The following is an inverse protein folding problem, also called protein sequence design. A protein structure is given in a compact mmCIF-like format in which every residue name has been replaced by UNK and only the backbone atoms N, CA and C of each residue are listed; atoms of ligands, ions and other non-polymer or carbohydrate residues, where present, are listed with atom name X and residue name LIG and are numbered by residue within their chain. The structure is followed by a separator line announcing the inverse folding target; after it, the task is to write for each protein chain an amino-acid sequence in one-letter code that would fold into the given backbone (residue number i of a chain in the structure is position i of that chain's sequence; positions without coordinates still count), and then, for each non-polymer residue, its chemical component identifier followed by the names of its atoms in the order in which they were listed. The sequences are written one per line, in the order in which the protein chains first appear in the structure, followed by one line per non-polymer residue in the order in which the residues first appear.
data_IF_988083058688
#
_entry.id   IF_988083058688
#
_cell.length_a   1.000
_cell.length_b   1.000
_cell.length_c   1.000
_cell.angle_alpha   90.00
_cell.angle_beta   90.00
_cell.angle_gamma   90.00
#
_symmetry.space_group_name_H-M   'P 1'
#
loop_
_entity.id
_entity.type
_entity.pdbx_description
1 polymer ?
#
# COMPACT_ATOMS: atom_id res chain seq x y z
N UNK A 1 -5.80 -54.59 -21.18
CA UNK A 1 -6.24 -53.54 -19.90
C UNK A 1 -4.76 -52.38 -20.31
N UNK A 2 -5.83 -51.19 -21.25
CA UNK A 2 -4.84 -49.94 -21.49
C UNK A 2 -5.27 -48.89 -20.25
N UNK A 3 -4.30 -48.75 -19.89
CA UNK A 3 -4.18 -47.32 -18.82
C UNK A 3 -3.77 -46.42 -19.72
N UNK A 4 -4.48 -45.26 -20.38
CA UNK A 4 -4.07 -44.02 -20.76
C UNK A 4 -4.33 -43.22 -19.59
N UNK A 5 -2.73 -42.87 -19.05
CA UNK A 5 -2.66 -41.51 -18.15
C UNK A 5 -3.03 -40.32 -19.20
N UNK A 6 -4.23 -39.40 -18.78
CA UNK A 6 -3.64 -37.95 -19.13
C UNK A 6 -2.33 -37.15 -18.83
N UNK A 7 -1.91 -36.31 -20.09
CA UNK A 7 -1.49 -35.03 -19.89
C UNK A 7 -1.84 -34.28 -19.27
N UNK A 8 -1.03 -32.89 -18.23
CA UNK A 8 -1.48 -31.67 -18.19
C UNK A 8 -1.31 -30.90 -19.08
N UNK A 9 -2.53 -29.93 -18.99
CA UNK A 9 -2.76 -29.31 -19.97
C UNK A 9 -1.59 -27.86 -20.00
N UNK A 10 -0.68 -27.53 -20.98
CA UNK A 10 0.08 -26.49 -21.83
C UNK A 10 -0.71 -24.80 -20.73
N UNK A 11 0.45 -24.48 -19.81
CA UNK A 11 0.83 -23.32 -19.36
C UNK A 11 0.64 -22.40 -20.48
N UNK A 12 -0.12 -21.71 -20.76
CA UNK A 12 0.02 -19.80 -21.78
C UNK A 12 0.94 -19.17 -21.03
N UNK A 13 1.39 -18.60 -21.63
CA UNK A 13 2.87 -17.99 -21.05
C UNK A 13 2.04 -16.35 -21.42
N UNK A 14 1.71 -15.64 -20.28
CA UNK A 14 1.39 -14.50 -20.38
C UNK A 14 1.94 -13.32 -20.21
N UNK A 15 2.67 -12.67 -21.18
CA UNK A 15 3.40 -11.27 -21.16
C UNK A 15 3.46 -10.71 -19.85
N UNK A 16 4.29 -10.41 -18.95
CA UNK A 16 4.05 -9.34 -17.72
C UNK A 16 4.17 -8.15 -18.14
N UNK A 17 2.80 -7.80 -17.76
CA UNK A 17 2.28 -6.57 -17.69
C UNK A 17 2.94 -5.44 -17.15
N UNK A 18 3.79 -4.64 -18.33
CA UNK A 18 4.37 -3.57 -17.09
C UNK A 18 3.36 -2.57 -16.93
N UNK A 19 3.56 -2.35 -15.39
CA UNK A 19 2.95 -1.66 -14.49
C UNK A 19 2.70 0.09 -15.15
N UNK A 20 1.64 0.12 -15.92
CA UNK A 20 1.88 2.11 -16.67
C UNK A 20 1.16 2.74 -15.65
N UNK A 21 2.23 3.71 -14.96
CA UNK A 21 1.16 4.72 -13.94
C UNK A 21 0.30 5.06 -14.21
N UNK A 22 -0.88 5.80 -13.53
CA UNK A 22 -1.52 6.67 -14.31
C UNK A 22 -0.69 8.13 -13.91
N UNK A 23 -0.80 9.21 -15.04
CA UNK A 23 0.01 10.16 -14.80
C UNK A 23 -0.99 11.01 -13.67
N UNK A 24 -0.53 11.54 -12.78
CA UNK A 24 -1.07 12.56 -11.90
C UNK A 24 -1.30 13.60 -12.58
N UNK A 25 -2.05 13.91 -13.01
CA UNK A 25 -2.66 15.65 -13.57
C UNK A 25 -2.57 16.52 -11.94
N UNK A 26 -1.29 17.56 -12.24
CA UNK A 26 -1.46 18.21 -11.02
C UNK A 26 -2.88 19.50 -11.67
N UNK A 27 -3.84 19.41 -11.19
CA UNK A 27 -4.95 20.59 -11.49
C UNK A 27 -4.44 21.96 -10.33
N UNK A 28 -3.61 22.88 -10.52
CA UNK A 28 -3.34 23.85 -10.01
C UNK A 28 -4.93 24.81 -10.16
N UNK A 29 -5.40 25.19 -8.77
CA UNK A 29 -6.43 25.56 -9.46
C UNK A 29 -6.65 26.76 -8.07
N UNK A 30 -6.83 28.03 -9.23
CA UNK A 30 -6.48 29.59 -8.74
C UNK A 30 -7.11 29.73 -7.86
N UNK A 31 -6.19 30.54 -7.08
CA UNK A 31 -6.73 31.35 -5.80
C UNK A 31 -7.74 32.45 -6.17
N UNK A 32 -9.03 32.27 -5.58
CA UNK A 32 -9.65 33.55 -5.66
C UNK A 32 -8.85 34.90 -4.98
N UNK A 33 -9.73 36.40 -5.18
CA UNK A 33 -8.97 37.37 -4.42
C UNK A 33 -10.14 37.55 -3.06
N UNK A 34 -8.51 37.14 -2.04
CA UNK A 34 -8.84 37.48 -0.76
C UNK A 34 -9.88 39.25 -0.82
N UNK A 35 -10.79 38.77 0.24
CA UNK A 35 -11.86 40.26 0.43
C UNK A 35 -11.08 40.11 1.78
N UNK A 36 -10.89 41.39 2.69
CA UNK A 36 -10.69 41.60 3.60
C UNK A 36 -11.96 41.62 4.60
N UNK A 37 -11.38 40.45 5.68
CA UNK A 37 -12.07 40.50 6.76
C UNK A 37 -11.67 40.80 8.10
N UNK A 38 -11.82 41.93 8.94
CA UNK A 38 -10.87 42.76 9.59
C UNK A 38 -11.47 41.59 11.05
N UNK A 39 -10.45 40.51 10.95
CA UNK A 39 -10.64 39.82 11.91
C UNK A 39 -10.11 40.34 13.45
N UNK A 40 -10.20 40.41 14.66
CA UNK A 40 -9.67 40.60 15.44
C UNK A 40 -8.91 40.05 16.52
N UNK A 41 -7.66 40.66 16.58
CA UNK A 41 -5.87 40.06 16.38
C UNK A 41 -6.01 39.03 17.49
N UNK A 42 -6.94 39.10 18.63
CA UNK A 42 -6.78 38.20 19.51
C UNK A 42 -7.51 36.80 19.15
N UNK A 43 -8.04 36.43 18.01
CA UNK A 43 -8.01 34.91 17.51
C UNK A 43 -7.38 34.35 16.59
N UNK A 44 -6.39 34.82 16.17
CA UNK A 44 -5.31 34.09 15.03
C UNK A 44 -4.28 33.72 16.14
N UNK A 45 -4.11 34.58 17.82
CA UNK A 45 -3.30 33.62 18.38
C UNK A 45 -3.08 32.04 18.77
N UNK A 46 -4.84 31.57 19.13
CA UNK A 46 -5.15 30.06 19.54
C UNK A 46 -4.93 29.69 18.42
N UNK A 47 -4.59 30.04 16.71
CA UNK A 47 -4.63 28.62 16.07
C UNK A 47 -2.98 28.18 15.59
N UNK A 48 -1.95 28.90 16.49
CA UNK A 48 -0.91 28.99 16.12
C UNK A 48 -0.79 27.26 16.90
N UNK A 49 -1.07 27.08 17.85
CA UNK A 49 -0.79 25.99 19.06
C UNK A 49 -1.57 24.89 18.48
N UNK A 50 -2.23 24.32 17.37
CA UNK A 50 -2.65 23.41 17.11
C UNK A 50 -1.72 22.50 16.51
N UNK A 51 -0.80 21.06 16.93
CA UNK A 51 -0.31 19.82 16.57
C UNK A 51 -0.61 20.07 15.41
N UNK A 52 0.37 20.16 13.62
CA UNK A 52 -0.13 20.04 12.69
C UNK A 52 0.29 18.10 12.64
N UNK A 53 -1.08 17.44 13.04
CA UNK A 53 -0.93 15.81 12.47
C UNK A 53 -0.62 16.04 11.06
N UNK A 54 1.28 15.58 11.03
CA UNK A 54 1.50 15.27 9.65
C UNK A 54 0.78 13.79 9.21
N UNK A 55 -0.28 14.40 8.47
CA UNK A 55 -0.50 13.06 8.11
C UNK A 55 0.01 12.56 7.21
N UNK A 56 0.67 11.56 7.73
CA UNK A 56 1.46 10.47 7.28
C UNK A 56 0.06 9.82 6.69
N UNK A 57 0.54 9.25 5.25
CA UNK A 57 -0.59 8.53 4.66
C UNK A 57 -0.23 7.25 5.61
N UNK A 58 -1.39 6.50 6.08
CA UNK A 58 -1.82 5.53 6.97
C UNK A 58 -1.50 4.37 6.28
N UNK A 59 -0.91 3.36 6.43
CA UNK A 59 -0.39 1.96 6.03
C UNK A 59 -1.71 1.41 5.01
N UNK A 60 -2.94 1.38 5.09
CA UNK A 60 -3.76 1.28 4.20
C UNK A 60 -4.14 2.11 3.05
N UNK A 61 -4.00 2.84 3.52
CA UNK A 61 -3.69 3.52 2.47
C UNK A 61 -2.46 3.67 1.33
N UNK A 62 -1.23 3.13 2.04
CA UNK A 62 -0.03 3.41 0.99
C UNK A 62 -0.40 1.41 0.48
N UNK A 63 -1.29 0.76 0.90
CA UNK A 63 -1.13 -0.82 0.02
C UNK A 63 -2.31 -0.25 -1.01
N UNK A 64 -3.23 0.22 -0.42
CA UNK A 64 -4.34 0.78 -1.48
C UNK A 64 -3.97 1.44 -2.88
N UNK A 65 -2.66 2.28 -2.26
CA UNK A 65 -1.99 3.35 -3.43
C UNK A 65 -1.41 3.35 -4.74
N UNK A 66 -0.41 2.20 -3.84
CA UNK A 66 0.77 1.48 -4.33
C UNK A 66 0.67 0.13 -4.56
N UNK A 67 0.37 -0.69 -3.90
CA UNK A 67 0.32 -1.97 -4.31
C UNK A 67 -1.07 -2.57 -5.22
N UNK A 68 -2.34 -1.82 -5.30
CA UNK A 68 -3.40 -2.23 -6.31
C UNK A 68 -2.71 -1.26 -7.50
N UNK A 69 -1.92 -0.84 -7.73
CA UNK A 69 -1.57 -0.34 -9.50
C UNK A 69 -1.41 -1.26 -9.89
N UNK A 70 -0.77 -2.21 -9.62
CA UNK A 70 -0.23 -3.29 -11.07
C UNK A 70 -1.23 -4.73 -10.46
N UNK A 71 -1.75 -5.26 -9.13
CA UNK A 71 -2.79 -6.27 -9.51
C UNK A 71 -3.40 -5.86 -8.11
N UNK A 72 -4.62 -6.55 -8.03
CA UNK A 72 -5.46 -6.89 -6.72
C UNK A 72 -5.00 -7.23 -5.48
N UNK A 73 -5.38 -6.87 -4.20
CA UNK A 73 -4.51 -7.03 -2.91
C UNK A 73 -4.32 -8.56 -2.92
N UNK A 74 -5.29 -9.36 -3.23
CA UNK A 74 -6.05 -10.63 -3.15
C UNK A 74 -4.20 -11.81 -2.68
N UNK A 75 -3.17 -11.32 -3.58
CA UNK A 75 -2.12 -12.39 -2.98
C UNK A 75 -1.14 -11.49 -1.17
N UNK A 76 -1.32 -10.02 -1.44
CA UNK A 76 -0.85 -9.66 0.10
C UNK A 76 -1.39 -10.31 1.08
N UNK A 77 -3.17 -10.46 1.29
CA UNK A 77 -4.19 -10.82 1.88
C UNK A 77 -4.13 -12.33 2.70
N UNK A 78 -3.73 -12.91 1.27
CA UNK A 78 -3.69 -14.54 1.43
C UNK A 78 -2.04 -14.69 2.25
N UNK A 79 -1.44 -13.78 1.92
CA UNK A 79 -0.02 -13.65 2.94
C UNK A 79 -0.36 -12.99 4.10
N UNK A 80 -0.77 -12.40 4.37
CA UNK A 80 -1.27 -11.79 5.87
C UNK A 80 -1.69 -12.81 6.65
N UNK A 81 -2.79 -13.24 6.18
CA UNK A 81 -3.77 -13.96 6.40
C UNK A 81 -2.90 -15.62 7.04
N UNK A 82 -1.64 -15.85 6.57
CA UNK A 82 -0.86 -17.09 6.10
C UNK A 82 0.29 -16.78 7.17
N UNK A 83 0.45 -15.67 7.23
CA UNK A 83 1.40 -15.41 8.84
C UNK A 83 1.30 -15.11 9.98
N UNK A 84 -0.33 -14.61 10.12
CA UNK A 84 -1.02 -14.47 10.89
C UNK A 84 -1.43 -16.17 11.88
N UNK A 85 -1.49 -16.85 10.46
CA UNK A 85 -2.28 -18.42 11.42
C UNK A 85 -0.58 -19.27 11.87
N UNK A 86 0.55 -19.16 10.90
CA UNK A 86 1.66 -19.47 11.77
C UNK A 86 1.66 -19.08 12.82
N UNK A 87 1.64 -17.91 13.63
CA UNK A 87 1.67 -17.36 14.84
C UNK A 87 2.92 -17.15 15.05
N UNK A 88 3.37 -15.67 16.08
CA UNK A 88 4.36 -15.46 16.07
C UNK A 88 5.69 -16.36 16.62
N UNK A 89 5.46 -17.77 16.59
CA UNK A 89 6.32 -18.78 17.36
C UNK A 89 7.72 -18.95 16.31
N UNK A 90 7.90 -18.49 15.26
CA UNK A 90 8.89 -18.51 14.80
C UNK A 90 9.49 -17.37 14.07
N UNK A 91 8.95 -16.30 14.78
CA UNK A 91 9.74 -15.17 14.59
C UNK A 91 9.01 -13.70 13.62
N UNK A 92 9.69 -12.52 13.67
CA UNK A 92 9.32 -11.88 12.94
C UNK A 92 9.33 -11.82 11.30
N UNK A 93 8.26 -11.52 10.69
CA UNK A 93 7.96 -12.18 9.34
C UNK A 93 8.43 -10.76 8.41
N UNK A 94 9.11 -9.53 9.01
CA UNK A 94 9.40 -8.44 8.38
C UNK A 94 10.66 -8.68 7.21
N UNK A 95 11.56 -9.95 7.43
CA UNK A 95 12.44 -10.23 6.23
C UNK A 95 11.54 -10.68 5.25
N UNK A 96 10.77 -12.14 5.04
CA UNK A 96 9.58 -12.50 4.29
C UNK A 96 8.76 -11.43 3.47
N UNK A 97 8.55 -9.90 4.06
CA UNK A 97 8.11 -8.90 3.68
C UNK A 97 8.95 -8.30 2.38
N UNK A 98 9.76 -7.57 3.28
CA UNK A 98 11.37 -7.25 2.43
C UNK A 98 11.10 -7.53 1.30
N UNK A 99 11.66 -9.08 1.47
CA UNK A 99 12.13 -10.08 0.27
C UNK A 99 11.04 -9.66 -0.48
N UNK A 100 9.69 -9.84 -0.64
CA UNK A 100 8.32 -9.59 -1.42
C UNK A 100 8.30 -8.39 -1.69
N UNK A 101 8.34 -7.27 -1.14
CA UNK A 101 8.31 -5.48 -1.90
C UNK A 101 9.55 -5.42 -2.35
N UNK A 102 10.82 -5.78 -2.27
CA UNK A 102 12.28 -5.51 -2.98
C UNK A 102 11.61 -6.19 -4.55
N UNK A 103 11.05 -7.36 -4.72
CA UNK A 103 10.92 -8.22 -5.64
C UNK A 103 9.99 -7.35 -6.66
N UNK A 104 8.97 -6.77 -5.99
CA UNK A 104 7.43 -6.16 -6.64
C UNK A 104 8.37 -4.77 -6.96
N UNK A 105 9.17 -3.96 -6.55
CA UNK A 105 10.04 -2.86 -6.55
C UNK A 105 10.66 -2.72 -7.91
N UNK A 106 11.91 -4.26 -8.39
CA UNK A 106 12.34 -4.81 -9.03
C UNK A 106 11.39 -4.85 -10.55
N UNK A 107 10.14 -5.36 -9.95
CA UNK A 107 9.24 -5.48 -11.18
C UNK A 107 8.87 -3.81 -11.92
N UNK A 108 8.67 -3.19 -11.19
CA UNK A 108 8.36 -1.98 -11.59
C UNK A 108 7.60 -1.02 -10.46
N UNK A 109 7.26 -1.49 -9.22
CA UNK A 109 6.55 -1.03 -8.37
C UNK A 109 7.23 0.25 -8.20
N UNK A 110 6.99 1.73 -7.96
CA UNK A 110 7.54 2.94 -7.86
C UNK A 110 7.00 2.98 -6.13
N UNK A 111 7.83 2.44 -5.24
CA UNK A 111 7.93 2.77 -3.79
C UNK A 111 9.64 3.39 -3.75
N UNK A 112 9.08 4.46 -2.69
CA UNK A 112 10.66 5.06 -1.80
C UNK A 112 10.89 4.08 -0.78
N UNK A 113 12.29 4.56 -0.57
CA UNK A 113 12.77 3.31 0.61
C UNK A 113 11.68 4.00 2.13
N UNK A 114 11.39 5.06 2.30
CA UNK A 114 10.72 4.87 3.41
C UNK A 114 9.52 4.49 3.55
N UNK A 115 8.24 4.30 2.03
CA UNK A 115 7.25 3.49 1.67
C UNK A 115 7.94 2.15 2.32
N UNK A 116 8.88 1.53 1.46
CA UNK A 116 9.12 -0.10 1.39
C UNK A 116 9.29 -0.31 3.11
N UNK A 117 10.13 1.03 4.01
CA UNK A 117 9.88 0.19 4.82
C UNK A 117 8.68 0.67 6.14
N UNK A 118 7.95 1.45 5.75
CA UNK A 118 6.57 1.28 6.83
C UNK A 118 5.49 0.08 5.96
N UNK A 119 5.77 0.00 4.39
CA UNK A 119 4.95 -1.49 4.42
C UNK A 119 5.91 -2.78 5.07
N UNK A 120 6.71 -3.21 4.67
CA UNK A 120 7.40 -4.53 5.75
C UNK A 120 7.00 -4.08 6.91
N UNK A 121 6.96 -2.84 8.08
CA UNK A 121 6.46 -2.74 9.70
C UNK A 121 5.41 -3.19 9.71
N UNK A 122 4.62 -2.69 9.30
CA UNK A 122 2.82 -2.75 8.95
C UNK A 122 2.65 -3.81 8.28
N UNK A 123 3.25 -4.79 7.35
CA UNK A 123 2.58 -5.66 7.06
C UNK A 123 3.12 -6.82 7.63
N UNK A 124 4.32 -6.72 8.43
CA UNK A 124 4.72 -7.67 9.54
C UNK A 124 3.52 -7.69 10.66
N UNK A 125 3.21 -6.63 11.06
CA UNK A 125 2.34 -6.79 12.28
C UNK A 125 0.89 -6.09 11.71
N UNK A 126 0.17 -6.71 11.10
CA UNK A 126 -0.85 -5.62 10.39
C UNK A 126 -1.99 -5.30 11.68
N UNK A 127 -1.69 -4.09 11.39
CA UNK A 127 -3.18 -3.09 11.85
C UNK A 127 -4.57 -3.57 11.90
N UNK A 128 -5.35 -3.26 12.41
CA UNK A 128 -6.98 -3.54 12.30
C UNK A 128 -7.28 -2.92 10.62
N UNK A 129 -6.51 -1.77 10.51
CA UNK A 129 -7.05 -1.09 9.23
C UNK A 129 -6.91 -2.26 8.30
N UNK A 130 -5.63 -2.65 7.68
CA UNK A 130 -4.92 -3.72 7.36
C UNK A 130 -5.99 -4.59 7.12
N UNK A 131 -6.18 -5.37 8.03
CA UNK A 131 -6.87 -6.70 8.12
C UNK A 131 -8.11 -6.39 8.31
N UNK A 132 -9.49 -5.40 7.86
CA UNK A 132 -10.47 -5.03 7.21
C UNK A 132 -10.34 -4.81 5.58
N UNK A 133 -9.29 -4.07 4.91
CA UNK A 133 -9.07 -4.38 3.72
C UNK A 133 -8.81 -5.75 3.26
N UNK A 134 -7.98 -6.92 4.07
CA UNK A 134 -8.62 -8.08 3.35
C UNK A 134 -9.74 -8.93 3.80
N UNK A 135 -10.56 -8.06 4.59
CA UNK A 135 -11.76 -9.41 4.51
C UNK A 135 -12.69 -8.70 3.62
N UNK A 136 -12.62 -8.05 2.34
CA UNK A 136 -13.51 -7.58 1.77
C UNK A 136 -13.22 -8.28 -0.35
#
# INVERSE_FOLDING_TARGET
MKNSIPLPAQETIIPAGVCTAPAQGKKQSALPPMMGFSLPAALLLMLALMPGMAVGESCAELLRGRCETCHYLTRVCEKVEKDQERGSWFGNTSGSWKRTIKNMIRQGAKLNGDEEALLVDCLSTPEAEVLDLCKR
#
